data_IF_854926741924
#
_entry.id   IF_854926741924
#
_cell.length_a   1.000
_cell.length_b   1.000
_cell.length_c   1.000
_cell.angle_alpha   90.00
_cell.angle_beta   90.00
_cell.angle_gamma   90.00
#
_symmetry.space_group_name_H-M   'P 1'
#
loop_
_entity.id
_entity.type
_entity.pdbx_description
1 polymer ?
#
# COMPACT_ATOMS: atom_id res chain seq x y z
N UNK A 1 17.79 -26.22 1.76
CA UNK A 1 17.82 -25.49 2.69
C UNK A 1 17.29 -23.94 1.98
N UNK A 2 15.91 -23.62 2.25
CA UNK A 2 15.48 -22.74 1.17
C UNK A 2 16.10 -21.43 2.11
N UNK A 3 16.79 -20.24 1.09
CA UNK A 3 16.69 -19.07 1.72
C UNK A 3 15.75 -18.08 1.57
N UNK A 4 14.94 -18.00 2.82
CA UNK A 4 13.88 -17.28 2.31
C UNK A 4 14.52 -15.56 2.83
N UNK A 5 14.20 -15.21 1.16
CA UNK A 5 15.41 -14.25 1.00
C UNK A 5 14.56 -13.17 2.02
N UNK A 6 16.09 -12.52 2.64
CA UNK A 6 16.14 -12.20 3.99
C UNK A 6 15.08 -10.61 3.69
N UNK A 7 14.49 -10.25 4.60
CA UNK A 7 13.20 -8.94 4.47
C UNK A 7 14.57 -7.79 3.95
N UNK A 8 15.65 -7.62 4.05
CA UNK A 8 16.47 -6.91 3.38
C UNK A 8 16.42 -6.39 1.97
N UNK A 9 16.09 -7.70 0.97
CA UNK A 9 15.59 -7.71 -0.32
C UNK A 9 14.79 -6.72 -0.98
N UNK A 10 13.86 -6.33 -0.07
CA UNK A 10 12.56 -5.27 -0.21
C UNK A 10 13.34 -3.51 -0.23
N UNK A 11 13.07 -3.32 -1.26
CA UNK A 11 14.01 -2.09 -1.23
C UNK A 11 13.55 -1.01 -0.84
N UNK A 12 14.37 -0.54 0.36
CA UNK A 12 13.61 0.57 1.41
C UNK A 12 12.85 1.65 0.82
N UNK A 13 12.82 2.07 -0.50
CA UNK A 13 11.61 2.62 -1.32
C UNK A 13 10.09 2.72 -0.30
N UNK A 14 9.47 1.59 -0.38
CA UNK A 14 8.41 1.55 -0.13
C UNK A 14 8.19 1.69 1.66
N UNK A 15 9.12 1.57 2.12
CA UNK A 15 9.28 1.64 3.74
C UNK A 15 9.10 3.39 3.92
N UNK A 16 10.16 4.06 3.16
CA UNK A 16 10.61 5.80 2.87
C UNK A 16 9.72 6.05 2.25
N UNK A 17 9.33 6.00 1.69
CA UNK A 17 8.12 6.78 1.04
C UNK A 17 6.22 6.57 1.45
N UNK A 18 6.53 5.32 2.04
CA UNK A 18 5.13 5.07 2.82
C UNK A 18 4.83 6.25 3.89
N UNK A 19 6.18 5.73 4.83
CA UNK A 19 6.28 6.48 6.41
C UNK A 19 6.64 7.89 5.95
N UNK A 20 6.73 8.75 4.76
CA UNK A 20 6.85 9.79 4.55
C UNK A 20 5.17 10.50 4.09
N UNK A 21 4.96 9.92 3.42
CA UNK A 21 3.57 10.00 2.92
C UNK A 21 2.72 9.89 3.84
N UNK A 22 2.83 8.70 4.92
CA UNK A 22 2.12 8.92 6.14
C UNK A 22 2.47 9.91 7.28
N UNK A 23 3.79 10.52 7.60
CA UNK A 23 3.79 11.75 8.44
C UNK A 23 3.28 13.35 7.51
N UNK A 24 3.41 13.10 5.85
CA UNK A 24 2.74 14.22 5.40
C UNK A 24 1.70 14.30 5.50
N UNK A 25 0.34 13.08 5.27
CA UNK A 25 -0.85 13.14 5.35
C UNK A 25 -1.17 13.45 6.91
N UNK A 26 -0.52 12.96 7.97
CA UNK A 26 -0.77 13.81 8.99
C UNK A 26 -0.73 14.86 9.44
N UNK A 27 0.09 15.19 8.61
CA UNK A 27 0.66 16.96 9.06
C UNK A 27 -0.52 17.54 8.21
N UNK A 28 -0.87 17.43 6.94
CA UNK A 28 -2.00 18.56 5.94
C UNK A 28 -3.38 18.23 7.19
N UNK A 29 -3.65 16.99 7.46
CA UNK A 29 -4.86 16.99 8.47
C UNK A 29 -5.16 17.55 9.50
N UNK A 30 -4.08 17.66 10.34
CA UNK A 30 -3.53 18.27 11.59
C UNK A 30 -3.84 20.10 11.23
N UNK A 31 -3.71 20.20 9.70
CA UNK A 31 -3.45 21.55 9.69
C UNK A 31 -5.15 22.34 9.22
N UNK A 32 -5.87 21.18 8.38
CA UNK A 32 -7.03 21.06 8.30
C UNK A 32 -8.37 21.05 9.41
N UNK A 33 -7.67 20.03 10.27
CA UNK A 33 -8.49 20.44 11.49
C UNK A 33 -8.08 21.49 12.54
N UNK A 34 -6.81 21.91 12.68
CA UNK A 34 -6.88 22.85 13.74
C UNK A 34 -6.76 24.44 13.25
N UNK A 35 -6.58 24.47 11.95
CA UNK A 35 -6.38 25.69 11.35
C UNK A 35 -7.04 26.07 9.69
N UNK A 36 -8.53 25.46 9.81
CA UNK A 36 -8.77 25.04 8.25
C UNK A 36 -8.68 26.58 7.51
N UNK A 37 -9.12 27.47 8.44
CA UNK A 37 -9.05 28.85 7.60
C UNK A 37 -7.55 29.67 6.79
N UNK A 38 -6.34 28.40 7.19
CA UNK A 38 -5.15 28.68 6.48
C UNK A 38 -5.08 28.73 5.35
N UNK A 39 -5.30 27.18 5.11
CA UNK A 39 -5.21 26.25 3.39
C UNK A 39 -5.79 27.67 2.74
N UNK A 40 -7.40 28.10 2.92
CA UNK A 40 -8.33 28.62 2.15
C UNK A 40 -7.67 30.57 2.05
N UNK A 41 -6.41 31.07 2.72
CA UNK A 41 -5.86 32.26 2.97
C UNK A 41 -4.87 32.07 1.95
N UNK A 42 -3.83 30.89 2.18
CA UNK A 42 -2.54 30.20 1.41
C UNK A 42 -3.01 30.21 -0.48
N UNK A 43 -3.90 29.73 -0.38
CA UNK A 43 -4.92 29.52 -1.67
C UNK A 43 -5.39 30.94 -2.50
N UNK A 44 -5.65 32.02 -1.74
CA UNK A 44 -6.28 32.79 -2.13
C UNK A 44 -7.83 32.75 -2.65
N UNK A 45 -8.22 31.82 -1.98
CA UNK A 45 -9.88 31.28 -2.08
C UNK A 45 -10.49 32.23 -0.86
N UNK A 46 -11.99 32.03 -0.70
CA UNK A 46 -12.91 32.82 -0.19
C UNK A 46 -13.44 31.52 0.84
N UNK A 47 -13.57 31.45 2.72
CA UNK A 47 -13.71 31.20 3.41
C UNK A 47 -15.14 30.16 2.60
N UNK A 48 -15.16 28.65 3.29
CA UNK A 48 -16.01 27.83 3.01
C UNK A 48 -17.10 27.92 3.73
N UNK A 49 -18.79 28.33 3.82
CA UNK A 49 -19.73 28.49 4.49
C UNK A 49 -19.60 27.63 5.65
N UNK A 50 -19.37 26.56 5.35
CA UNK A 50 -19.14 25.48 6.40
C UNK A 50 -18.11 24.94 6.84
N UNK A 51 -16.92 25.45 7.84
CA UNK A 51 -15.30 25.05 7.96
C UNK A 51 -15.69 23.71 8.57
N UNK A 52 -16.45 23.24 9.40
CA UNK A 52 -16.34 22.00 10.13
C UNK A 52 -15.95 21.08 9.24
N UNK A 53 -16.07 21.06 7.57
CA UNK A 53 -16.27 19.95 6.90
C UNK A 53 -15.18 20.07 6.55
N UNK A 54 -13.68 20.61 6.76
CA UNK A 54 -12.87 20.51 6.38
C UNK A 54 -12.10 20.00 7.30
N UNK A 55 -12.66 20.03 8.64
CA UNK A 55 -12.23 19.78 9.94
C UNK A 55 -12.17 18.13 9.77
N UNK A 56 -13.51 17.57 9.05
CA UNK A 56 -13.72 16.07 9.17
C UNK A 56 -12.62 15.72 8.04
N UNK A 57 -12.25 16.56 6.90
CA UNK A 57 -11.82 16.28 6.37
C UNK A 57 -10.18 15.82 6.56
N UNK A 58 -9.75 16.86 7.34
CA UNK A 58 -8.54 16.82 8.27
C UNK A 58 -8.45 15.54 9.11
N UNK A 59 -9.72 14.80 10.03
CA UNK A 59 -9.29 13.48 10.49
C UNK A 59 -9.50 12.33 9.28
N UNK A 60 -10.11 12.50 8.23
CA UNK A 60 -9.98 11.42 7.56
C UNK A 60 -8.32 11.45 7.24
N UNK A 61 -7.81 12.96 7.10
CA UNK A 61 -6.30 12.63 6.20
C UNK A 61 -5.64 12.06 7.23
N UNK A 62 -5.71 12.41 8.79
CA UNK A 62 -5.07 11.79 9.75
C UNK A 62 -4.90 10.33 9.96
N UNK A 63 -6.17 9.72 9.89
CA UNK A 63 -6.35 8.34 9.45
C UNK A 63 -6.07 8.03 8.32
N UNK A 64 -5.93 8.09 7.48
CA UNK A 64 -5.22 7.80 6.04
C UNK A 64 -3.92 8.22 6.29
N UNK A 65 -3.34 8.72 7.10
CA UNK A 65 -1.64 8.69 7.32
C UNK A 65 -1.12 7.96 8.47
N UNK A 66 -2.08 7.56 8.92
CA UNK A 66 -2.05 6.47 10.08
C UNK A 66 -1.83 4.97 9.51
N UNK A 67 -2.48 4.97 8.53
CA UNK A 67 -2.38 3.57 7.69
C UNK A 67 -1.83 3.24 7.09
N UNK A 68 -0.94 4.66 6.02
CA UNK A 68 0.18 4.44 5.73
C UNK A 68 1.46 4.13 6.14
N UNK A 69 1.62 4.53 7.63
CA UNK A 69 2.33 4.50 8.16
C UNK A 69 3.04 2.71 9.03
N UNK A 70 1.35 2.23 9.09
CA UNK A 70 1.14 0.93 9.62
C UNK A 70 1.89 0.28 8.65
N UNK A 71 0.74 0.20 7.23
CA UNK A 71 1.15 -0.26 5.97
C UNK A 71 2.94 -0.31 5.28
N UNK A 72 3.78 1.24 5.99
CA UNK A 72 5.11 1.12 5.24
C UNK A 72 6.49 -0.12 6.09
N UNK A 73 5.86 -0.69 7.37
CA UNK A 73 6.36 -1.72 7.82
C UNK A 73 6.11 -3.17 7.28
N UNK A 74 5.30 -3.35 6.78
CA UNK A 74 4.86 -4.49 6.25
C UNK A 74 3.71 -4.53 5.06
N UNK A 75 4.41 -4.16 3.66
CA UNK A 75 3.86 -3.61 2.55
C UNK A 75 2.45 -4.61 2.10
N UNK A 76 3.36 -5.50 1.99
CA UNK A 76 2.95 -7.09 1.35
C UNK A 76 1.53 -8.00 2.30
N UNK A 77 1.56 -7.46 3.94
CA UNK A 77 0.77 -7.94 4.63
C UNK A 77 -0.45 -6.99 4.01
N UNK A 78 -0.06 -5.61 4.45
CA UNK A 78 -1.33 -4.16 4.28
C UNK A 78 -1.62 -3.95 3.05
N UNK A 79 -1.64 -4.79 2.14
CA UNK A 79 -1.65 -4.48 0.50
C UNK A 79 -3.23 -3.68 -0.06
N UNK A 80 -4.15 -5.04 0.98
CA UNK A 80 -5.40 -4.43 0.69
C UNK A 80 -5.99 -2.79 1.40
N UNK A 81 -5.05 -2.53 2.50
CA UNK A 81 -4.93 -0.92 3.04
C UNK A 81 -4.57 -0.20 2.08
N UNK A 82 -3.62 -0.25 1.29
CA UNK A 82 -2.46 0.13 0.36
C UNK A 82 -3.99 0.33 -1.00
N UNK A 83 -4.22 -0.11 -1.49
CA UNK A 83 -5.06 -0.72 -2.68
C UNK A 83 -6.30 0.38 -2.27
N UNK A 84 -6.75 0.36 -0.97
CA UNK A 84 -8.11 1.29 -0.52
C UNK A 84 -7.75 2.58 -0.61
N UNK A 85 -6.23 3.14 0.26
CA UNK A 85 -5.77 4.51 0.17
C UNK A 85 -5.57 4.80 -1.55
N UNK A 86 -4.92 4.09 -2.64
CA UNK A 86 -5.09 4.30 -3.92
C UNK A 86 -6.34 4.88 -4.52
N UNK A 87 -7.68 3.62 -4.40
CA UNK A 87 -8.95 3.63 -4.86
C UNK A 87 -8.83 5.51 -4.00
N UNK A 88 -8.95 5.58 -2.98
CA UNK A 88 -9.69 6.87 -2.17
C UNK A 88 -8.69 8.24 -3.21
N UNK A 89 -7.47 7.95 -3.20
CA UNK A 89 -6.77 8.95 -3.40
C UNK A 89 -7.44 9.58 -5.18
N UNK A 90 -7.62 8.17 -5.87
CA UNK A 90 -8.48 8.13 -7.57
C UNK A 90 -9.79 8.83 -7.18
N UNK A 91 -10.48 8.46 -6.68
CA UNK A 91 -11.45 9.15 -7.03
C UNK A 91 -11.75 10.39 -6.41
N UNK A 92 -11.36 10.88 -5.41
CA UNK A 92 -10.88 12.60 -5.02
C UNK A 92 -10.70 12.83 -6.62
N UNK A 93 -9.88 12.32 -6.99
CA UNK A 93 -9.01 12.76 -8.41
C UNK A 93 -9.86 12.75 -9.96
N UNK A 94 -10.71 11.81 -9.24
CA UNK A 94 -11.87 11.92 -10.37
C UNK A 94 -13.09 12.73 -10.24
N UNK A 95 -13.45 13.11 -9.09
CA UNK A 95 -14.50 14.01 -8.60
C UNK A 95 -13.91 15.51 -8.83
N UNK A 96 -12.97 15.74 -8.06
CA UNK A 96 -12.12 17.15 -8.89
C UNK A 96 -12.39 17.20 -9.88
N UNK A 97 -11.42 16.51 -10.99
CA UNK A 97 -11.53 16.91 -12.36
C UNK A 97 -12.65 16.75 -13.23
N UNK A 98 -14.42 15.87 -12.83
CA UNK A 98 -15.24 16.04 -13.15
C UNK A 98 -16.10 17.84 -12.91
N UNK A 99 -15.56 18.41 -11.78
CA UNK A 99 -16.41 19.61 -11.31
C UNK A 99 -15.31 20.55 -11.25
N UNK A 100 -13.75 20.33 -11.74
CA UNK A 100 -13.15 21.57 -12.13
C UNK A 100 -13.55 21.57 -14.09
N UNK A 101 -14.24 20.43 -14.55
CA UNK A 101 -14.71 20.52 -16.07
C UNK A 101 -16.15 21.70 -16.29
N UNK A 102 -17.03 21.20 -15.18
CA UNK A 102 -17.98 22.10 -14.85
C UNK A 102 -17.88 23.41 -14.33
N UNK A 103 -16.48 23.87 -14.81
CA UNK A 103 -15.99 25.10 -14.03
C UNK A 103 -16.50 25.56 -12.47
N UNK A 104 -17.07 24.76 -11.79
CA UNK A 104 -17.37 24.81 -10.23
C UNK A 104 -16.39 25.02 -9.05
N UNK A 105 -15.38 24.74 -9.68
CA UNK A 105 -14.19 24.42 -8.58
C UNK A 105 -13.07 26.10 -8.91
N UNK A 106 -12.58 26.62 -7.88
CA UNK A 106 -11.63 27.31 -8.04
C UNK A 106 -9.99 27.15 -8.51
N UNK A 107 -9.61 27.87 -9.83
CA UNK A 107 -8.12 26.76 -10.16
C UNK A 107 -7.23 26.75 -8.64
N UNK A 108 -7.20 27.25 -7.51
CA UNK A 108 -6.41 27.33 -6.22
C UNK A 108 -6.36 25.90 -6.29
N UNK A 109 -8.25 25.01 -6.32
CA UNK A 109 -7.90 23.53 -5.61
C UNK A 109 -7.43 22.49 -6.80
N UNK A 110 -6.58 22.99 -7.62
CA UNK A 110 -6.20 22.28 -8.58
C UNK A 110 -4.64 21.82 -7.60
N UNK A 111 -4.33 22.74 -7.31
CA UNK A 111 -3.18 22.47 -6.42
C UNK A 111 -2.90 21.61 -5.45
N UNK A 112 -4.16 21.74 -4.71
CA UNK A 112 -3.89 20.36 -3.70
C UNK A 112 -4.21 19.27 -4.31
N UNK A 113 -5.06 19.11 -4.72
CA UNK A 113 -5.34 17.65 -5.84
C UNK A 113 -4.04 17.29 -6.49
N UNK A 114 -3.06 18.00 -7.10
CA UNK A 114 -1.94 17.67 -7.74
C UNK A 114 -0.95 17.03 -6.82
N UNK A 115 -0.87 17.53 -5.54
CA UNK A 115 0.12 17.53 -4.49
C UNK A 115 -0.08 16.90 -3.48
N UNK A 116 -1.89 16.58 -2.79
CA UNK A 116 -2.04 16.08 -1.91
C UNK A 116 -2.64 14.30 -2.04
N UNK A 117 -2.50 14.20 -4.05
CA UNK A 117 -3.78 13.18 -4.00
C UNK A 117 -2.59 12.81 -5.33
N UNK A 118 -2.35 13.38 -6.58
CA UNK A 118 -2.03 13.04 -7.70
C UNK A 118 -0.70 12.45 -7.80
N UNK A 119 0.27 13.18 -7.08
CA UNK A 119 1.80 13.04 -6.23
C UNK A 119 1.85 11.45 -5.89
N UNK A 120 0.72 10.73 -5.35
CA UNK A 120 0.97 9.50 -4.45
C UNK A 120 0.40 8.46 -5.25
N UNK A 121 -0.72 8.58 -6.30
CA UNK A 121 -0.66 7.59 -7.01
C UNK A 121 0.60 6.94 -7.81
N UNK A 122 1.33 6.95 -8.70
CA UNK A 122 1.79 6.49 -9.35
C UNK A 122 3.25 5.93 -8.64
N UNK A 123 3.64 5.92 -7.33
CA UNK A 123 4.46 5.40 -6.42
C UNK A 123 3.63 4.05 -5.50
N UNK A 124 2.39 4.60 -5.13
CA UNK A 124 1.72 3.61 -4.58
C UNK A 124 1.21 2.52 -5.62
N UNK A 125 1.00 2.94 -6.54
CA UNK A 125 0.60 1.63 -7.87
C UNK A 125 1.85 0.92 -8.15
N UNK A 126 3.07 1.56 -8.53
CA UNK A 126 4.20 1.11 -8.23
C UNK A 126 4.34 -0.24 -7.20
N UNK A 127 4.49 0.07 -6.25
CA UNK A 127 4.77 -0.55 -4.74
C UNK A 127 3.18 -1.59 -4.97
N UNK A 128 2.21 -1.83 -5.28
CA UNK A 128 0.69 -2.43 -5.63
C UNK A 128 1.70 -3.43 -6.61
N UNK A 129 1.92 -3.29 -7.38
CA UNK A 129 2.47 -3.98 -8.79
C UNK A 129 3.72 -4.45 -8.47
N UNK A 130 4.35 -4.11 -7.81
CA UNK A 130 5.82 -5.03 -6.71
C UNK A 130 5.34 -5.77 -6.35
N UNK A 131 4.25 -5.77 -5.34
CA UNK A 131 3.52 -6.87 -4.53
C UNK A 131 2.53 -8.05 -5.13
N UNK A 132 2.34 -7.52 -5.65
CA UNK A 132 1.62 -8.72 -6.64
C UNK A 132 2.24 -9.59 -7.67
N UNK A 133 3.54 -8.97 -8.02
CA UNK A 133 4.32 -9.34 -9.05
C UNK A 133 5.04 -10.83 -7.59
N UNK A 134 5.24 -10.28 -6.87
CA UNK A 134 5.77 -11.23 -5.48
C UNK A 134 5.04 -12.19 -5.87
N UNK A 135 4.05 -11.84 -5.73
CA UNK A 135 2.44 -12.69 -4.91
C UNK A 135 2.90 -13.80 -5.56
N UNK A 136 2.46 -13.56 -7.31
CA UNK A 136 2.62 -14.29 -7.96
C UNK A 136 3.52 -15.22 -8.44
N UNK A 137 4.66 -14.80 -8.01
CA UNK A 137 6.43 -15.67 -7.68
C UNK A 137 6.28 -16.46 -6.93
N UNK A 138 5.48 -16.19 -5.86
CA UNK A 138 5.42 -16.93 -4.62
C UNK A 138 4.23 -17.92 -4.71
N UNK A 139 2.91 -17.97 -5.68
CA UNK A 139 2.35 -19.02 -5.92
C UNK A 139 2.87 -19.97 -6.87
N UNK A 140 3.62 -19.48 -7.92
CA UNK A 140 3.95 -20.54 -8.30
C UNK A 140 5.50 -21.53 -7.89
N UNK A 141 5.76 -21.33 -6.94
CA UNK A 141 6.65 -21.41 -5.81
C UNK A 141 5.68 -22.77 -4.87
N UNK A 142 4.74 -21.94 -4.48
CA UNK A 142 3.96 -22.65 -3.30
C UNK A 142 2.90 -23.76 -4.04
N UNK A 143 2.61 -23.42 -5.19
CA UNK A 143 2.18 -24.86 -6.43
C UNK A 143 2.71 -25.70 -7.59
N UNK A 144 3.86 -26.02 -7.34
CA UNK A 144 4.54 -26.86 -8.13
C UNK A 144 3.61 -28.37 -7.98
N UNK A 145 4.20 -28.80 -9.57
CA UNK A 145 3.08 -30.15 -9.51
C UNK A 145 3.52 -30.95 -8.50
N UNK A 146 2.39 -31.55 -7.24
CA UNK A 146 2.86 -32.40 -6.19
C UNK A 146 3.86 -33.40 -6.72
N UNK A 147 4.37 -33.62 -7.56
CA UNK A 147 5.59 -34.95 -7.87
C UNK A 147 7.21 -34.03 -7.70
N UNK A 148 6.73 -32.55 -8.79
CA UNK A 148 8.05 -31.77 -8.72
C UNK A 148 8.36 -31.50 -7.24
N UNK A 149 7.61 -31.33 -6.30
CA UNK A 149 7.82 -31.31 -5.00
C UNK A 149 8.49 -32.29 -4.32
N UNK A 150 7.86 -33.34 -4.39
CA UNK A 150 8.14 -34.57 -3.55
C UNK A 150 9.70 -34.99 -4.26
N UNK A 151 10.38 -34.38 -5.53
CA UNK A 151 11.57 -35.03 -5.86
C UNK A 151 12.60 -33.77 -5.18
N UNK A 152 12.24 -32.32 -5.05
CA UNK A 152 13.06 -31.74 -4.45
C UNK A 152 12.99 -31.54 -2.94
N UNK A 153 12.35 -32.62 -2.16
CA UNK A 153 12.04 -32.42 -1.03
C UNK A 153 13.58 -33.59 -0.52
N UNK A 154 14.42 -33.43 -0.06
CA UNK A 154 15.83 -34.12 0.29
C UNK A 154 16.06 -34.37 1.62
N UNK A 155 15.81 -35.93 2.44
CA UNK A 155 15.54 -35.92 3.60
C UNK A 155 17.28 -36.19 3.79
N UNK A 156 17.27 -36.05 5.36
CA UNK A 156 19.04 -35.88 6.34
C UNK A 156 19.94 -36.48 6.02
N UNK A 157 19.16 -38.12 4.69
CA UNK A 157 19.97 -38.84 4.00
C UNK A 157 20.12 -38.48 2.89
N UNK A 158 19.90 -37.61 2.23
CA UNK A 158 20.37 -37.25 0.82
C UNK A 158 19.13 -38.17 0.14
N UNK A 159 18.56 -38.96 0.27
CA UNK A 159 16.88 -39.52 -0.76
C UNK A 159 15.85 -38.75 -0.46
N UNK A 160 15.79 -38.56 -1.57
CA UNK A 160 14.11 -37.86 -2.29
C UNK A 160 12.86 -38.71 -1.11
N UNK A 161 11.93 -37.85 -1.02
CA UNK A 161 10.84 -38.62 -0.37
C UNK A 161 9.92 -39.55 -0.85
N UNK A 162 10.19 -39.58 -2.18
CA UNK A 162 9.58 -40.51 -3.31
C UNK A 162 10.48 -41.67 -3.29
N UNK A 163 11.34 -41.75 -3.02
CA UNK A 163 12.28 -42.96 -2.78
C UNK A 163 12.01 -43.45 -1.51
N UNK A 164 11.51 -42.95 -0.36
CA UNK A 164 11.86 -43.12 1.22
C UNK A 164 10.44 -43.88 0.89
N UNK A 165 9.24 -43.43 -0.03
CA UNK A 165 7.51 -44.00 -0.07
C UNK A 165 7.45 -45.02 -0.49
N UNK A 166 8.00 -45.62 -1.48
CA UNK A 166 8.14 -46.89 -2.30
C UNK A 166 8.08 -47.66 -1.12
N UNK A 167 8.53 -48.38 -0.42
CA UNK A 167 8.71 -49.20 0.47
C UNK A 167 7.45 -49.18 1.60
N UNK A 168 7.47 -47.77 2.50
CA UNK A 168 7.04 -47.91 3.79
C UNK A 168 5.98 -46.10 3.71
N UNK A 169 5.01 -46.76 4.38
CA UNK A 169 4.19 -45.42 4.59
C UNK A 169 5.06 -44.35 5.43
N UNK A 170 5.47 -42.73 4.74
CA UNK A 170 6.03 -41.80 5.48
C UNK A 170 4.89 -40.80 5.90
N UNK A 171 5.57 -40.37 7.33
CA UNK A 171 4.81 -39.18 7.74
C UNK A 171 5.67 -38.01 7.73
N UNK A 172 5.59 -36.99 6.60
CA UNK A 172 6.10 -35.73 6.63
C UNK A 172 5.55 -34.79 7.32
N UNK A 173 6.44 -34.53 8.34
CA UNK A 173 6.17 -32.94 9.27
C UNK A 173 6.58 -31.83 8.53
N UNK A 174 6.00 -31.26 8.35
CA UNK A 174 6.38 -29.72 8.15
C UNK A 174 6.59 -29.16 8.80
N UNK A 175 7.59 -28.61 9.56
CA UNK A 175 7.25 -27.97 10.72
C UNK A 175 7.57 -26.36 10.07
N UNK A 176 6.75 -25.52 10.51
CA UNK A 176 6.45 -24.17 9.90
C UNK A 176 7.72 -23.49 10.91
#
# INVERSE_FOLDING_TARGET
MFKIKKISDYSLFPLYFLSFSGMYSILVGVIYLVAPNWYFLLSNMDFPFYPFIWQYYGAIYISLGFSFIISSFNPARFWPVLLLNLLFKLFICLCFFTLFLKGVIPNGFAYDVIFNHLVFVGPICLILLKIYNLALVVDNFNNPPFEETIELCKTNYNQSISELSKDRTVLVVFLR
#
